data_IF_912804080163
#
_entry.id   IF_912804080163
#
_cell.length_a   1.000
_cell.length_b   1.000
_cell.length_c   1.000
_cell.angle_alpha   90.00
_cell.angle_beta   90.00
_cell.angle_gamma   90.00
#
_symmetry.space_group_name_H-M   'P 1'
#
loop_
_entity.id
_entity.type
_entity.pdbx_description
1 polymer ?
#
# COMPACT_ATOMS: atom_id res chain seq x y z
N UNK A 1 -13.17 -1.10 -21.62
CA UNK A 1 -11.86 -0.77 -22.22
C UNK A 1 -10.75 -2.41 -22.31
N UNK A 2 -9.93 -2.11 -23.56
CA UNK A 2 -9.13 -3.68 -23.97
C UNK A 2 -8.74 -4.35 -22.72
N UNK A 3 -8.47 -5.26 -22.12
CA UNK A 3 -7.95 -6.37 -21.73
C UNK A 3 -7.13 -6.73 -22.02
N UNK A 4 -6.46 -6.71 -23.02
CA UNK A 4 -5.10 -6.70 -24.26
C UNK A 4 -3.87 -6.92 -23.23
N UNK A 5 -3.29 -7.82 -23.61
CA UNK A 5 -1.50 -8.13 -23.07
C UNK A 5 -0.68 -7.13 -24.07
N UNK A 6 -0.55 -6.63 -23.12
CA UNK A 6 0.09 -5.36 -23.89
C UNK A 6 0.77 -5.62 -24.87
N UNK A 7 1.63 -6.48 -25.47
CA UNK A 7 2.56 -6.98 -26.58
C UNK A 7 2.33 -7.24 -27.38
N UNK A 8 0.83 -7.37 -27.29
CA UNK A 8 -0.13 -7.83 -28.71
C UNK A 8 -0.94 -6.75 -29.21
N UNK A 9 -1.21 -5.27 -28.46
CA UNK A 9 -1.72 -3.75 -29.22
C UNK A 9 0.00 -3.41 -29.44
N UNK A 10 0.65 -3.76 -29.00
CA UNK A 10 1.96 -2.83 -29.71
C UNK A 10 2.45 -3.60 -31.04
N UNK A 11 1.53 -4.39 -32.19
CA UNK A 11 2.27 -5.42 -33.04
C UNK A 11 0.92 -4.39 -34.60
N UNK A 12 0.03 -3.85 -33.98
CA UNK A 12 -0.81 -3.72 -35.50
C UNK A 12 -1.21 -2.60 -35.88
N UNK A 13 -0.36 -1.74 -35.58
CA UNK A 13 -0.37 -0.18 -36.23
C UNK A 13 1.01 0.31 -35.98
N UNK A 14 1.90 -0.33 -37.09
CA UNK A 14 3.42 0.89 -37.61
C UNK A 14 3.86 1.37 -37.16
N UNK A 15 4.51 1.56 -35.28
CA UNK A 15 4.81 2.30 -34.34
C UNK A 15 6.04 1.34 -34.17
N UNK A 16 7.11 1.47 -34.19
CA UNK A 16 8.64 0.92 -33.45
C UNK A 16 7.86 1.08 -32.24
N UNK A 17 7.71 0.62 -31.48
CA UNK A 17 7.27 0.57 -30.10
C UNK A 17 8.29 1.14 -29.33
N UNK A 18 8.33 1.84 -28.64
CA UNK A 18 9.15 2.66 -27.89
C UNK A 18 9.66 1.59 -27.07
N UNK A 19 10.86 1.42 -26.94
CA UNK A 19 11.40 0.05 -25.96
C UNK A 19 11.14 -0.12 -24.63
N UNK A 20 11.42 -0.18 -23.42
CA UNK A 20 11.40 -0.14 -22.23
C UNK A 20 12.12 0.40 -21.55
N UNK A 21 13.24 0.29 -22.01
CA UNK A 21 14.78 1.37 -21.73
C UNK A 21 14.59 3.07 -22.09
N UNK A 22 13.76 3.18 -23.44
CA UNK A 22 13.10 4.19 -23.72
C UNK A 22 11.94 4.94 -22.78
N UNK A 23 10.96 4.12 -22.60
CA UNK A 23 9.86 4.61 -21.48
C UNK A 23 10.33 4.70 -20.00
N UNK A 24 11.33 4.10 -19.78
CA UNK A 24 11.39 3.87 -18.21
C UNK A 24 12.22 5.31 -18.52
N UNK A 25 13.72 5.81 -18.75
CA UNK A 25 14.00 7.53 -18.76
C UNK A 25 12.84 8.46 -18.79
N UNK A 26 11.88 7.89 -19.96
CA UNK A 26 10.87 9.25 -20.09
C UNK A 26 9.96 9.14 -18.76
N UNK A 27 9.63 8.32 -18.14
CA UNK A 27 8.97 7.96 -16.50
C UNK A 27 10.01 8.59 -15.51
N UNK A 28 11.24 8.86 -15.89
CA UNK A 28 12.38 9.15 -14.85
C UNK A 28 12.32 7.90 -13.80
N UNK A 29 12.04 6.65 -14.32
CA UNK A 29 12.74 5.55 -13.43
C UNK A 29 13.70 4.58 -14.04
N UNK A 30 14.58 3.96 -13.39
CA UNK A 30 15.48 2.82 -13.55
C UNK A 30 14.53 1.75 -14.94
N UNK A 31 15.41 1.59 -15.55
CA UNK A 31 15.18 0.14 -16.92
C UNK A 31 14.91 -1.00 -15.87
N UNK A 32 15.15 -1.16 -15.04
CA UNK A 32 14.26 -2.36 -14.14
C UNK A 32 13.53 -2.38 -13.66
N UNK A 33 12.87 -0.76 -13.12
CA UNK A 33 12.05 -0.47 -12.57
C UNK A 33 10.88 -0.94 -13.55
N UNK A 34 10.98 -0.33 -14.79
CA UNK A 34 10.02 -0.43 -16.22
C UNK A 34 10.12 -2.12 -16.68
N UNK A 35 10.77 -2.71 -16.07
CA UNK A 35 10.46 -4.06 -16.80
C UNK A 35 10.38 -5.23 -15.84
N UNK A 36 10.14 -4.31 -14.47
CA UNK A 36 9.23 -4.95 -13.45
C UNK A 36 8.12 -4.60 -13.55
N UNK A 37 8.04 -3.10 -14.07
CA UNK A 37 6.08 -3.01 -14.09
C UNK A 37 5.46 -3.60 -15.48
N UNK A 38 5.93 -3.59 -16.71
CA UNK A 38 6.11 -4.50 -17.86
C UNK A 38 5.48 -6.21 -17.20
N UNK A 39 6.57 -6.39 -16.62
CA UNK A 39 6.36 -8.01 -16.13
C UNK A 39 4.79 -8.23 -15.13
N UNK A 40 4.65 -7.40 -14.40
CA UNK A 40 3.27 -7.34 -13.47
C UNK A 40 2.20 -6.76 -14.20
N UNK A 41 2.54 -5.84 -15.50
CA UNK A 41 1.37 -5.93 -16.32
C UNK A 41 0.79 -6.94 -16.88
N UNK A 42 2.24 -7.42 -17.67
CA UNK A 42 1.78 -8.73 -18.33
C UNK A 42 0.55 -10.12 -17.89
N UNK A 43 1.39 -9.89 -16.50
CA UNK A 43 0.67 -11.10 -15.32
C UNK A 43 -0.62 -10.79 -14.91
N UNK A 44 -0.82 -9.35 -14.25
CA UNK A 44 -2.09 -9.01 -13.56
C UNK A 44 -2.78 -8.05 -13.86
N UNK A 45 -2.53 -7.43 -15.84
CA UNK A 45 -3.30 -6.13 -16.25
C UNK A 45 -2.57 -5.04 -15.58
N UNK A 46 -3.89 -4.37 -15.22
CA UNK A 46 -4.33 -3.20 -14.50
C UNK A 46 -3.99 -3.25 -12.77
N UNK A 47 -4.18 -4.48 -12.45
CA UNK A 47 -4.35 -5.04 -11.32
C UNK A 47 -2.38 -5.46 -10.74
N UNK A 48 -1.95 -5.48 -12.07
CA UNK A 48 -0.29 -5.59 -11.48
C UNK A 48 0.53 -4.18 -11.48
N UNK A 49 -0.08 -2.98 -12.08
CA UNK A 49 0.32 -1.85 -11.59
C UNK A 49 -0.09 -1.00 -10.26
N UNK A 50 -0.96 -1.44 -9.80
CA UNK A 50 -1.14 -1.27 -8.65
C UNK A 50 -0.47 -1.25 -7.31
N UNK A 51 0.43 -0.07 -6.42
CA UNK A 51 1.09 -0.53 -6.04
C UNK A 51 0.76 -1.68 -4.23
N UNK A 52 1.26 -2.38 -4.39
CA UNK A 52 1.31 -3.10 -3.19
C UNK A 52 2.10 -2.31 -2.14
N UNK A 53 1.09 -1.42 -1.41
CA UNK A 53 2.04 -1.19 -0.57
C UNK A 53 1.40 -2.30 0.40
N UNK A 54 2.70 -2.99 0.89
CA UNK A 54 2.91 -3.88 2.08
C UNK A 54 2.38 -3.21 3.21
N UNK A 55 1.04 -3.04 3.90
CA UNK A 55 0.99 -2.04 4.75
C UNK A 55 2.10 -1.96 5.83
N UNK A 56 2.61 -0.51 6.31
CA UNK A 56 3.34 -0.88 7.08
C UNK A 56 3.50 -1.45 8.67
N UNK A 57 4.04 -1.57 9.22
CA UNK A 57 4.72 -2.44 10.36
C UNK A 57 2.87 -2.81 11.17
N UNK A 58 2.12 -3.86 11.01
CA UNK A 58 1.44 -4.74 11.20
C UNK A 58 0.94 -3.67 13.16
N UNK A 59 0.11 -3.13 13.22
CA UNK A 59 -0.87 -2.89 14.79
C UNK A 59 -0.25 -3.47 15.17
N UNK A 60 0.29 -3.29 16.56
CA UNK A 60 0.60 -3.77 17.67
C UNK A 60 -1.10 -4.38 18.78
N UNK A 61 -1.97 -3.65 18.15
CA UNK A 61 -3.39 -3.82 18.84
C UNK A 61 -4.59 -4.91 17.44
N UNK A 62 -5.07 -5.52 18.29
CA UNK A 62 -5.95 -6.42 17.41
C UNK A 62 -7.29 -5.84 16.84
N UNK A 63 -8.39 -6.13 16.09
CA UNK A 63 -8.85 -5.12 15.51
C UNK A 63 -10.42 -5.11 16.81
N UNK A 64 -10.01 -6.12 17.53
CA UNK A 64 -11.39 -5.93 18.53
C UNK A 64 -10.94 -4.93 19.51
N UNK A 65 -9.35 -5.00 19.89
CA UNK A 65 -8.31 -4.11 20.74
C UNK A 65 -8.94 -2.57 20.39
N UNK A 66 -8.89 -2.42 18.94
CA UNK A 66 -9.36 -1.07 18.73
C UNK A 66 -10.50 -0.87 19.03
N UNK A 67 -11.61 -1.91 18.68
CA UNK A 67 -13.30 -1.21 18.57
C UNK A 67 -13.51 -1.14 20.22
N UNK A 68 -12.56 -1.45 21.34
CA UNK A 68 -12.54 -1.81 22.54
C UNK A 68 -11.84 -0.29 22.95
N UNK A 69 -11.16 0.40 22.39
CA UNK A 69 -10.39 1.51 22.30
C UNK A 69 -11.20 3.08 21.42
N UNK A 70 -11.99 2.34 21.03
CA UNK A 70 -12.64 3.36 20.36
C UNK A 70 -14.33 3.66 21.49
N UNK A 71 -14.59 2.93 21.77
CA UNK A 71 -15.96 2.85 22.64
C UNK A 71 -15.19 3.90 23.79
N UNK A 72 -14.18 3.51 24.47
CA UNK A 72 -13.61 4.15 25.67
C UNK A 72 -13.75 5.12 25.34
N UNK A 73 -12.85 5.98 23.80
CA UNK A 73 -12.22 7.25 23.83
C UNK A 73 -14.08 8.19 23.29
N UNK A 74 -14.80 7.45 23.54
CA UNK A 74 -16.11 8.69 23.22
C UNK A 74 -16.65 9.21 24.53
N UNK A 75 -16.04 8.57 25.80
CA UNK A 75 -16.27 8.87 26.80
C UNK A 75 -15.66 10.75 27.18
N UNK A 76 -14.98 10.71 26.31
CA UNK A 76 -14.20 12.65 26.71
C UNK A 76 -14.23 12.82 25.11
N UNK A 77 -14.61 14.43 25.08
CA UNK A 77 -14.58 15.42 24.15
C UNK A 77 -12.75 15.34 23.09
N UNK A 78 -11.79 15.25 24.00
CA UNK A 78 -10.24 15.13 24.31
C UNK A 78 -9.77 14.51 24.66
N UNK A 79 -8.38 13.64 23.76
CA UNK A 79 -7.40 12.98 24.38
C UNK A 79 -6.17 13.50 23.87
N UNK A 80 -5.10 12.88 25.00
CA UNK A 80 -3.51 13.49 24.28
C UNK A 80 -3.03 11.74 24.24
N UNK A 81 -2.42 11.70 23.30
CA UNK A 81 -1.63 10.45 22.97
C UNK A 81 -0.82 9.71 24.01
N UNK A 82 -0.53 10.39 25.23
CA UNK A 82 -0.14 10.15 26.32
C UNK A 82 -1.45 9.42 26.88
N UNK A 83 -2.40 9.73 27.50
CA UNK A 83 -3.50 9.47 27.61
C UNK A 83 -4.11 8.06 27.35
N UNK A 84 -4.21 8.09 26.00
CA UNK A 84 -4.70 6.95 25.13
C UNK A 84 -4.03 6.11 25.43
N UNK A 85 -2.11 6.37 25.62
CA UNK A 85 -1.01 5.06 26.01
C UNK A 85 -1.53 4.56 27.26
N UNK A 86 -1.95 5.69 28.15
CA UNK A 86 -1.82 5.15 29.55
C UNK A 86 -3.35 4.37 30.09
N UNK A 87 -4.21 4.62 29.49
CA UNK A 87 -5.15 3.86 28.98
C UNK A 87 -5.30 2.06 28.41
N UNK A 88 -4.33 1.99 27.22
CA UNK A 88 -4.02 1.32 26.97
C UNK A 88 -3.40 0.21 27.30
N UNK A 89 -2.51 0.59 28.24
CA UNK A 89 -1.34 0.00 29.01
C UNK A 89 -1.89 -0.34 30.85
N UNK A 90 -3.22 0.51 30.97
CA UNK A 90 -3.09 0.29 32.93
C UNK A 90 -4.37 -0.01 32.72
N UNK A 91 -5.55 0.70 31.95
CA UNK A 91 -7.00 0.53 32.26
C UNK A 91 -7.32 -0.97 31.46
N UNK A 92 -7.33 -0.95 30.11
CA UNK A 92 -7.66 -1.92 29.00
C UNK A 92 -6.28 -2.90 29.19
N UNK A 93 -5.48 -3.40 29.73
CA UNK A 93 -4.33 -4.55 29.89
C UNK A 93 -3.97 -4.72 28.62
N UNK A 94 -4.41 -4.49 28.09
CA UNK A 94 -3.53 -5.14 26.36
C UNK A 94 -2.75 -5.82 26.06
N UNK A 95 -1.84 -5.89 27.16
CA UNK A 95 -0.29 -6.87 27.08
C UNK A 95 0.69 -5.59 25.86
N UNK A 96 0.35 -4.73 25.60
CA UNK A 96 1.22 -3.92 24.40
C UNK A 96 1.54 -2.92 25.46
N UNK A 97 3.13 -2.55 25.13
CA UNK A 97 3.86 -2.05 25.41
C UNK A 97 4.37 -0.66 24.71
N UNK A 98 3.94 0.50 24.75
CA UNK A 98 4.71 1.33 23.64
C UNK A 98 6.56 2.15 24.20
N UNK A 99 7.01 1.85 23.38
CA UNK A 99 8.24 2.59 24.03
C UNK A 99 8.20 4.19 22.93
N UNK A 100 8.41 4.67 24.08
CA UNK A 100 8.65 6.31 23.54
C UNK A 100 9.78 7.22 23.22
#
# INVERSE_FOLDING_TARGET
>A
MPNGDLTKDLKTHGNRGMSVEEAAELVGVTEATGYAWLKRWNSRGYEGLIPDFGGGRPSKLTEEQKEELKEMLKEKDSWTTKEVQEVIEAELEFGVVYSS
#
